data_IF_954802455544
#
_entry.id   IF_954802455544
#
_cell.length_a   1.000
_cell.length_b   1.000
_cell.length_c   1.000
_cell.angle_alpha   90.00
_cell.angle_beta   90.00
_cell.angle_gamma   90.00
#
_symmetry.space_group_name_H-M   'P 1'
#
loop_
_entity.id
_entity.type
_entity.pdbx_description
1 polymer ?
#
# COMPACT_ATOMS: atom_id res chain seq x y z
N UNK A 1 34.84 -13.83 -22.36
CA UNK A 1 33.93 -13.82 -21.34
C UNK A 1 33.57 -13.02 -19.83
N UNK A 2 33.24 -11.90 -20.36
CA UNK A 2 33.21 -10.58 -18.70
C UNK A 2 31.74 -11.21 -18.94
N UNK A 3 31.23 -11.35 -17.81
CA UNK A 3 29.73 -11.46 -17.04
C UNK A 3 29.62 -10.43 -16.74
N UNK A 4 28.49 -9.58 -17.64
CA UNK A 4 27.60 -8.40 -17.03
C UNK A 4 27.18 -8.84 -15.94
N UNK A 5 27.53 -8.27 -14.66
CA UNK A 5 26.97 -8.64 -13.58
C UNK A 5 25.78 -7.79 -13.32
N UNK A 6 24.90 -8.56 -13.36
CA UNK A 6 23.22 -7.90 -13.04
C UNK A 6 23.57 -7.03 -11.48
N UNK A 7 23.61 -5.67 -11.75
CA UNK A 7 23.66 -4.71 -10.61
C UNK A 7 22.29 -4.93 -9.85
N UNK A 8 21.76 -5.54 -8.92
CA UNK A 8 20.92 -5.36 -8.32
C UNK A 8 20.43 -4.28 -7.65
N UNK A 9 19.63 -3.38 -8.22
CA UNK A 9 19.21 -2.34 -7.53
C UNK A 9 18.38 -2.76 -6.31
N UNK A 10 19.28 -2.49 -5.64
CA UNK A 10 18.35 -2.77 -3.86
C UNK A 10 17.78 -2.11 -3.34
N UNK A 11 16.46 -2.20 -3.39
CA UNK A 11 15.27 -1.16 -2.42
C UNK A 11 15.29 -0.82 -1.15
N UNK A 12 15.54 0.46 -1.32
CA UNK A 12 16.23 0.75 0.57
C UNK A 12 15.26 1.39 0.87
N UNK A 13 13.65 1.72 0.36
CA UNK A 13 12.65 2.62 1.28
C UNK A 13 11.97 1.87 2.19
N UNK A 14 11.80 2.15 3.37
CA UNK A 14 11.02 0.78 4.29
C UNK A 14 11.37 -0.59 4.39
N UNK A 15 12.20 -0.88 4.39
CA UNK A 15 12.50 -2.60 4.72
C UNK A 15 12.52 -2.88 6.35
N UNK A 16 12.03 -3.50 6.71
CA UNK A 16 12.29 -4.15 7.89
C UNK A 16 12.95 -5.05 8.78
N UNK A 17 13.22 -5.76 7.59
CA UNK A 17 14.50 -6.83 7.51
C UNK A 17 15.73 -6.49 6.31
N UNK A 18 17.27 -7.16 6.98
CA UNK A 18 18.53 -7.06 5.83
C UNK A 18 18.83 -6.14 6.47
N UNK A 19 20.24 -5.90 4.59
CA UNK A 19 21.17 -4.62 4.82
C UNK A 19 20.71 -3.29 5.28
N UNK A 20 19.52 -3.20 4.60
CA UNK A 20 18.84 -1.88 4.57
C UNK A 20 17.89 -1.25 5.71
N UNK A 21 17.96 -2.17 6.70
CA UNK A 21 16.58 -2.15 7.56
C UNK A 21 17.30 -1.04 8.50
N UNK A 22 18.70 -0.52 8.70
CA UNK A 22 18.93 0.75 9.27
C UNK A 22 19.37 2.03 8.76
N UNK A 23 18.83 1.67 7.27
CA UNK A 23 18.71 3.01 6.07
C UNK A 23 17.50 3.42 5.94
N UNK A 24 17.38 5.05 6.38
CA UNK A 24 16.35 6.01 5.84
C UNK A 24 16.67 6.29 4.54
N UNK A 25 15.74 5.57 3.53
CA UNK A 25 15.19 6.12 2.13
C UNK A 25 14.34 6.59 1.48
N UNK A 26 14.21 7.57 0.75
CA UNK A 26 12.44 7.74 0.35
C UNK A 26 12.16 6.74 -0.82
N UNK A 27 11.15 6.97 -1.53
CA UNK A 27 10.80 6.27 -2.71
C UNK A 27 11.33 6.01 -3.68
N UNK A 28 12.09 7.00 -4.05
CA UNK A 28 13.33 7.17 -4.77
C UNK A 28 14.46 6.72 -4.59
N UNK A 29 14.66 6.71 -3.68
CA UNK A 29 16.10 5.70 -2.80
C UNK A 29 17.36 7.12 -2.80
N UNK A 30 16.78 8.00 -2.40
CA UNK A 30 17.92 9.01 -2.06
C UNK A 30 17.82 8.67 -0.33
N UNK A 31 18.91 8.96 0.36
CA UNK A 31 19.30 8.10 1.89
C UNK A 31 18.94 9.71 2.06
N UNK A 32 18.19 9.19 3.31
CA UNK A 32 17.76 10.99 4.27
C UNK A 32 18.49 10.37 6.00
N UNK A 33 18.99 11.70 6.37
CA UNK A 33 18.89 11.86 7.66
C UNK A 33 17.57 11.61 8.71
N UNK A 34 18.16 11.09 9.70
CA UNK A 34 16.65 10.67 10.75
C UNK A 34 15.81 11.76 10.74
N UNK A 35 15.95 12.84 10.86
CA UNK A 35 15.38 14.21 10.65
C UNK A 35 14.69 14.47 9.90
N UNK A 36 15.69 14.24 8.23
CA UNK A 36 14.55 14.31 7.41
C UNK A 36 13.57 13.36 6.76
N UNK A 37 13.70 12.27 7.66
CA UNK A 37 12.97 11.19 7.54
C UNK A 37 12.04 11.31 8.25
N UNK A 38 11.82 11.68 9.82
CA UNK A 38 10.86 11.80 10.52
C UNK A 38 9.60 13.33 9.99
N UNK A 39 10.59 14.55 9.48
CA UNK A 39 10.04 15.47 8.69
C UNK A 39 8.95 14.84 7.60
N UNK A 40 9.01 13.99 6.62
CA UNK A 40 8.22 13.80 5.54
C UNK A 40 7.86 12.24 5.80
N UNK A 41 8.28 11.13 6.48
CA UNK A 41 7.70 9.76 6.57
C UNK A 41 6.09 9.86 6.35
N UNK A 42 5.47 10.53 6.83
CA UNK A 42 3.48 10.54 6.44
C UNK A 42 3.42 11.13 5.17
N UNK A 43 4.31 11.98 4.50
CA UNK A 43 4.19 12.21 3.24
C UNK A 43 4.06 10.64 2.09
N UNK A 44 4.77 9.57 3.22
CA UNK A 44 5.21 8.22 1.53
C UNK A 44 4.58 7.32 2.58
N UNK A 45 4.04 7.03 3.84
CA UNK A 45 3.56 5.63 4.67
C UNK A 45 2.35 6.62 5.29
N UNK A 46 1.21 5.58 5.28
CA UNK A 46 -0.18 5.91 5.81
C UNK A 46 0.28 6.81 7.48
N UNK A 47 -0.48 8.20 8.04
CA UNK A 47 -0.49 8.29 8.73
C UNK A 47 -1.28 7.63 9.60
N UNK A 48 -1.41 8.67 10.88
CA UNK A 48 -1.97 7.85 12.00
C UNK A 48 -3.57 8.93 11.80
N UNK A 49 -4.07 10.08 11.55
CA UNK A 49 -4.95 10.68 10.94
C UNK A 49 -5.51 9.68 9.34
N UNK A 50 -4.81 9.57 8.54
CA UNK A 50 -4.74 8.72 7.22
C UNK A 50 -5.38 7.20 7.75
N UNK A 51 -4.97 6.46 8.72
CA UNK A 51 -6.00 5.29 9.53
C UNK A 51 -6.93 5.55 10.25
N UNK A 52 -7.12 6.50 10.79
CA UNK A 52 -8.63 6.81 11.43
C UNK A 52 -9.81 7.63 10.46
N UNK A 53 -9.27 8.31 9.23
CA UNK A 53 -10.51 7.96 8.26
C UNK A 53 -10.56 6.75 7.29
N UNK A 54 -9.52 6.15 6.88
CA UNK A 54 -10.02 4.87 6.80
C UNK A 54 -10.97 4.16 7.50
N UNK A 55 -10.91 3.94 8.59
CA UNK A 55 -11.34 2.92 9.55
C UNK A 55 -13.32 3.58 9.35
N UNK A 56 -12.88 5.33 9.42
CA UNK A 56 -14.51 5.69 9.70
C UNK A 56 -15.24 5.33 8.76
N UNK A 57 -14.17 5.06 7.23
CA UNK A 57 -14.95 4.67 6.00
C UNK A 57 -15.34 3.22 6.08
N UNK A 58 -14.80 2.72 6.90
CA UNK A 58 -15.29 0.89 6.87
C UNK A 58 -16.59 0.81 7.92
N UNK A 59 -17.69 0.34 7.24
CA UNK A 59 -18.90 0.41 7.25
C UNK A 59 -19.55 -0.87 6.96
N UNK A 60 -20.25 -2.20 7.62
CA UNK A 60 -20.28 -3.38 6.42
C UNK A 60 -21.65 -2.98 5.88
N UNK A 61 -21.79 -3.42 4.84
CA UNK A 61 -22.81 -3.55 3.51
C UNK A 61 -23.02 -4.91 3.45
N UNK A 62 -24.36 -5.52 3.41
CA UNK A 62 -24.29 -7.13 3.67
C UNK A 62 -26.21 -6.92 2.55
N UNK A 63 -26.61 -6.34 2.21
CA UNK A 63 -27.63 -6.37 1.41
C UNK A 63 -27.20 -7.15 -0.38
N UNK A 64 -27.76 -7.86 -0.79
CA UNK A 64 -27.36 -8.35 -1.77
C UNK A 64 -27.78 -7.07 -3.04
N UNK A 65 -26.52 -6.96 -4.38
CA UNK A 65 -26.54 -6.16 -4.64
C UNK A 65 -25.80 -4.59 -4.50
N UNK A 66 -25.53 -4.59 -2.97
CA UNK A 66 -25.25 -3.37 -2.25
C UNK A 66 -23.72 -3.36 -1.77
N UNK A 67 -23.29 -2.21 -1.82
CA UNK A 67 -21.57 -1.85 -1.72
C UNK A 67 -21.28 -0.69 -1.32
N UNK A 68 -20.50 -0.44 -0.09
CA UNK A 68 -19.56 0.47 0.45
C UNK A 68 -19.53 1.74 -0.17
N UNK A 69 -19.86 2.83 -0.03
CA UNK A 69 -19.50 3.68 -0.35
C UNK A 69 -18.02 4.44 -0.83
N UNK A 70 -17.10 3.75 -0.39
CA UNK A 70 -15.45 3.63 -1.13
C UNK A 70 -15.44 2.49 -2.02
N UNK A 71 -15.93 1.65 -2.16
CA UNK A 71 -15.56 0.89 -3.38
C UNK A 71 -16.48 0.75 -4.24
N UNK A 72 -16.49 0.66 -6.06
CA UNK A 72 -16.85 0.60 -7.31
C UNK A 72 -17.56 -0.87 -6.86
N UNK A 73 -18.43 -1.34 -7.72
CA UNK A 73 -19.47 -2.73 -7.75
C UNK A 73 -17.99 -2.88 -9.11
N UNK A 74 -18.06 -4.54 -8.73
CA UNK A 74 -16.86 -4.96 -9.62
C UNK A 74 -17.40 -5.44 -10.87
N UNK A 75 -16.92 -5.59 -12.30
CA UNK A 75 -17.43 -5.64 -13.03
C UNK A 75 -18.10 -6.79 -13.68
N UNK A 76 -17.80 -8.18 -13.15
CA UNK A 76 -18.76 -9.31 -13.42
C UNK A 76 -18.71 -9.81 -12.06
N UNK A 77 -19.86 -10.86 -12.08
CA UNK A 77 -20.06 -11.48 -10.61
C UNK A 77 -19.17 -12.70 -10.75
N UNK A 78 -19.08 -13.57 -9.84
CA UNK A 78 -19.02 -15.25 -9.47
C UNK A 78 -18.89 -16.24 -9.89
N UNK A 79 -18.76 -16.95 -10.64
CA UNK A 79 -19.22 -17.69 -11.72
C UNK A 79 -20.31 -17.66 -12.52
N UNK A 80 -20.63 -16.46 -13.26
CA UNK A 80 -21.72 -16.19 -13.93
C UNK A 80 -23.30 -15.85 -13.57
N UNK A 81 -23.08 -15.39 -12.08
CA UNK A 81 -23.76 -15.26 -11.15
C UNK A 81 -24.22 -13.61 -10.88
N UNK A 82 -25.31 -13.43 -11.44
CA UNK A 82 -25.74 -11.82 -11.62
C UNK A 82 -25.33 -11.41 -10.22
N UNK A 83 -25.58 -9.58 -10.60
CA UNK A 83 -24.69 -9.44 -9.43
C UNK A 83 -24.84 -8.76 -8.13
N UNK A 84 -26.47 -8.85 -8.16
CA UNK A 84 -26.94 -9.05 -6.64
C UNK A 84 -27.12 -10.38 -6.20
N UNK A 85 -26.26 -11.16 -6.20
CA UNK A 85 -26.64 -12.91 -6.17
C UNK A 85 -26.06 -12.58 -4.51
N UNK A 86 -26.56 -13.26 -3.36
CA UNK A 86 -26.18 -13.36 -2.07
C UNK A 86 -25.09 -14.69 -2.14
N UNK A 87 -23.62 -13.86 -1.91
CA UNK A 87 -22.36 -14.65 -1.34
C UNK A 87 -22.54 -14.84 0.09
#
# INVERSE_FOLDING_TARGET
MTGTGSERRLVAFNPSIGEFAPVEADPEGRLLSKEEWAANRDRWLPSTDDNLFIASLMRPVSAPGTYAGWIAPPKVGIDNKPGDFEY
#
